data_IF_969070821916
#
_entry.id   IF_969070821916
#
_cell.length_a   1.000
_cell.length_b   1.000
_cell.length_c   1.000
_cell.angle_alpha   90.00
_cell.angle_beta   90.00
_cell.angle_gamma   90.00
#
_symmetry.space_group_name_H-M   'P 1'
#
loop_
_entity.id
_entity.type
_entity.pdbx_description
1 polymer ?
#
# COMPACT_ATOMS: atom_id res chain seq x y z
N UNK A 1 -7.91 2.58 -11.86
CA UNK A 1 -6.17 1.75 -10.85
C UNK A 1 -6.91 0.14 -10.46
N UNK A 2 -5.99 -1.01 -10.82
CA UNK A 2 -6.30 -1.97 -10.11
C UNK A 2 -5.20 -2.37 -9.71
N UNK A 3 -4.67 -2.70 -8.66
CA UNK A 3 -3.92 -3.27 -7.90
C UNK A 3 -3.65 -4.71 -7.85
N UNK A 4 -2.21 -5.37 -8.05
CA UNK A 4 -2.05 -6.22 -8.42
C UNK A 4 -0.99 -6.85 -7.40
N UNK A 5 -0.31 -6.52 -6.10
CA UNK A 5 0.57 -6.57 -5.13
C UNK A 5 0.96 -5.56 -4.49
N UNK A 6 1.27 -5.57 -3.08
CA UNK A 6 1.42 -4.90 -2.16
C UNK A 6 2.72 -5.57 -1.37
N UNK A 7 3.90 -5.08 -1.23
CA UNK A 7 5.00 -5.88 -0.43
C UNK A 7 6.02 -5.03 0.18
N UNK A 8 5.66 -4.73 1.56
CA UNK A 8 5.90 -3.81 2.52
C UNK A 8 7.44 -4.79 3.27
N UNK A 9 8.34 -3.88 3.86
CA UNK A 9 8.93 -4.19 4.42
C UNK A 9 9.85 -3.48 5.38
N UNK A 10 10.47 -3.04 6.96
CA UNK A 10 11.11 -2.23 7.79
C UNK A 10 9.87 -1.16 7.82
N UNK A 11 8.39 -1.39 8.38
CA UNK A 11 7.73 -1.05 8.56
C UNK A 11 6.36 -0.61 9.33
N UNK A 12 6.90 0.54 10.25
CA UNK A 12 6.48 0.60 11.50
C UNK A 12 6.09 -1.24 12.47
N UNK A 13 4.81 -1.70 12.03
CA UNK A 13 4.11 -3.34 12.49
C UNK A 13 4.88 -3.98 11.74
N UNK A 14 5.44 -4.01 10.83
CA UNK A 14 5.66 -4.71 9.56
C UNK A 14 7.41 -4.99 9.69
N UNK A 15 8.16 -5.17 10.69
CA UNK A 15 9.17 -5.16 10.62
C UNK A 15 10.51 -5.84 9.82
N UNK A 16 9.55 -7.60 9.33
CA UNK A 16 10.06 -8.09 8.27
C UNK A 16 8.78 -7.88 7.30
N UNK A 17 9.11 -8.85 5.82
CA UNK A 17 8.72 -8.61 4.93
C UNK A 17 7.59 -9.28 4.73
N UNK A 18 6.13 -8.72 3.98
CA UNK A 18 4.94 -8.66 4.32
C UNK A 18 4.24 -8.48 3.18
N UNK A 19 3.91 -9.90 2.18
CA UNK A 19 3.76 -9.69 0.79
C UNK A 19 2.14 -10.22 0.71
N UNK A 20 1.24 -9.10 0.19
CA UNK A 20 0.00 -9.32 0.00
C UNK A 20 -0.57 -9.01 -1.58
N UNK A 21 -1.47 -10.05 -1.99
CA UNK A 21 -1.66 -10.39 -3.47
C UNK A 21 -2.99 -10.25 -3.84
N UNK A 22 -3.48 -9.23 -4.49
CA UNK A 22 -4.60 -8.58 -4.62
C UNK A 22 -5.09 -9.08 -6.23
N UNK A 23 -4.02 -9.90 -6.83
CA UNK A 23 -4.79 -10.60 -8.40
C UNK A 23 -6.03 -11.16 -8.23
N UNK A 24 -6.79 -11.13 -9.21
CA UNK A 24 -8.48 -11.05 -8.92
C UNK A 24 -9.30 -10.98 -8.27
N UNK A 25 -8.79 -10.23 -7.42
CA UNK A 25 -10.10 -9.68 -6.11
C UNK A 25 -9.94 -8.20 -6.71
N UNK A 26 -11.34 -7.97 -7.03
CA UNK A 26 -11.85 -6.70 -6.76
C UNK A 26 -12.31 -5.46 -5.69
N UNK A 27 -12.72 -6.64 -4.42
CA UNK A 27 -12.85 -5.82 -3.76
C UNK A 27 -12.34 -6.51 -2.17
N UNK A 28 -11.81 -6.25 -1.64
CA UNK A 28 -11.01 -6.83 0.03
C UNK A 28 -11.40 -5.92 1.07
N UNK A 29 -11.59 -6.47 2.44
CA UNK A 29 -11.78 -5.57 3.61
C UNK A 29 -10.09 -6.01 3.96
N UNK A 30 -9.54 -5.24 4.81
CA UNK A 30 -8.20 -5.18 5.79
C UNK A 30 -9.00 -5.39 7.47
N UNK A 31 -8.72 -7.15 7.91
CA UNK A 31 -9.65 -7.28 9.09
C UNK A 31 -8.20 -7.63 9.81
N UNK A 32 -8.94 -6.96 11.55
CA UNK A 32 -7.93 -7.50 12.61
C UNK A 32 -8.12 -6.90 13.94
N UNK A 33 -7.56 -7.67 14.52
CA UNK A 33 -7.40 -6.90 16.16
C UNK A 33 -6.72 -5.64 16.25
N UNK A 34 -7.31 -4.51 16.73
CA UNK A 34 -6.72 -3.21 17.24
C UNK A 34 -5.35 -3.63 17.31
N UNK A 35 -4.30 -2.63 16.52
CA UNK A 35 -2.79 -2.84 16.94
C UNK A 35 -1.96 -3.54 15.99
N UNK A 36 -3.31 -4.93 15.07
CA UNK A 36 -2.05 -5.76 13.87
C UNK A 36 -1.54 -5.02 13.13
N UNK A 37 -1.78 -3.68 12.99
CA UNK A 37 -0.61 -3.16 11.63
C UNK A 37 -2.09 -2.89 10.51
N UNK A 38 -3.11 -2.52 10.76
CA UNK A 38 -4.00 -2.11 9.85
C UNK A 38 -3.80 -0.82 8.90
N UNK A 39 -3.49 -0.12 9.68
CA UNK A 39 -3.70 0.96 9.94
C UNK A 39 -2.07 1.50 9.21
N UNK A 40 -1.01 0.36 9.56
CA UNK A 40 0.37 1.00 8.88
C UNK A 40 0.15 0.26 7.27
N UNK A 41 -0.43 -0.91 7.19
CA UNK A 41 -1.13 -1.78 5.52
C UNK A 41 -1.81 -0.47 4.43
N UNK A 42 -2.22 0.74 5.13
CA UNK A 42 -3.07 1.54 4.61
C UNK A 42 -2.17 2.47 4.12
N UNK A 43 -0.88 3.25 5.52
CA UNK A 43 0.15 3.66 5.05
C UNK A 43 1.30 3.24 3.59
N UNK A 44 1.30 2.21 3.96
CA UNK A 44 2.42 1.87 2.71
C UNK A 44 1.37 1.39 1.45
N UNK A 45 0.41 1.82 1.35
CA UNK A 45 -0.06 2.46 0.22
C UNK A 45 -0.25 3.52 -0.89
N UNK A 46 -0.59 4.29 0.57
CA UNK A 46 -0.03 5.85 0.44
C UNK A 46 1.19 6.21 0.01
N UNK A 47 2.29 5.73 0.91
CA UNK A 47 3.98 5.86 0.84
C UNK A 47 4.11 5.30 -0.54
N UNK A 48 3.72 4.14 -1.38
CA UNK A 48 3.60 4.06 -2.54
C UNK A 48 3.98 4.26 -3.58
N UNK A 49 2.32 4.87 -3.68
CA UNK A 49 1.89 5.88 -4.47
C UNK A 49 2.62 7.22 -4.11
N UNK A 50 2.87 8.16 -3.42
CA UNK A 50 3.00 9.46 -3.51
C UNK A 50 4.07 9.41 -2.93
N UNK A 51 5.03 8.87 -2.23
CA UNK A 51 6.28 8.73 -1.39
C UNK A 51 6.26 9.76 -0.02
N UNK A 52 4.83 9.77 0.38
CA UNK A 52 4.65 10.89 2.16
C UNK A 52 3.64 9.76 2.37
N UNK A 53 3.92 10.22 3.72
CA UNK A 53 2.28 9.64 4.80
C UNK A 53 0.84 10.31 4.68
N UNK A 54 0.12 9.61 5.27
CA UNK A 54 -1.41 9.71 5.26
C UNK A 54 -1.85 10.83 5.78
N UNK A 55 -1.11 11.80 7.19
CA UNK A 55 -1.11 13.01 7.66
C UNK A 55 -0.32 13.72 6.99
N UNK A 56 0.41 13.44 6.19
CA UNK A 56 1.34 15.09 5.52
C UNK A 56 2.00 14.44 4.58
N UNK A 57 2.02 15.55 3.71
CA UNK A 57 2.44 15.66 2.54
C UNK A 57 4.29 15.63 2.04
N UNK A 58 4.84 16.41 3.51
CA UNK A 58 6.38 16.61 3.69
C UNK A 58 7.01 15.01 3.60
N UNK A 59 7.79 14.76 2.63
CA UNK A 59 8.91 13.70 2.27
C UNK A 59 9.34 13.36 3.65
N UNK A 60 9.94 13.91 4.34
CA UNK A 60 10.96 14.06 5.82
C UNK A 60 10.00 13.39 6.55
N UNK A 61 8.69 13.74 7.11
CA UNK A 61 7.75 13.03 7.97
C UNK A 61 7.68 11.27 7.69
N UNK A 62 7.67 10.70 6.34
CA UNK A 62 7.68 9.85 6.09
C UNK A 62 8.90 8.32 6.54
N UNK A 63 9.37 9.12 6.98
CA UNK A 63 10.69 8.47 7.94
C UNK A 63 10.62 7.98 9.41
N UNK A 64 9.04 8.66 9.88
CA UNK A 64 8.33 7.90 11.03
C UNK A 64 7.89 6.74 10.58
N UNK A 65 7.84 6.33 9.55
CA UNK A 65 7.29 5.13 8.85
C UNK A 65 8.48 3.47 9.21
N UNK A 66 9.84 4.19 9.24
CA UNK A 66 10.84 2.90 9.31
C UNK A 66 10.35 2.55 11.15
N UNK A 67 10.03 1.11 10.92
CA UNK A 67 10.08 0.73 11.86
C UNK A 67 11.18 0.46 12.95
N UNK A 68 11.38 0.61 14.31
CA UNK A 68 12.11 0.92 15.12
C UNK A 68 13.03 -0.08 15.17
N UNK A 69 14.86 0.17 14.93
CA UNK A 69 15.74 -1.12 14.81
C UNK A 69 15.76 -1.57 12.91
N UNK A 70 14.91 -1.04 12.42
CA UNK A 70 14.95 -1.55 10.70
C UNK A 70 16.06 -0.55 10.21
N UNK A 71 17.17 -0.36 9.30
CA UNK A 71 18.01 0.31 9.10
C UNK A 71 17.55 0.83 7.54
N UNK A 72 16.14 0.10 6.90
CA UNK A 72 15.45 0.96 6.14
C UNK A 72 14.27 0.31 5.94
N UNK A 73 13.31 1.01 5.17
CA UNK A 73 12.06 0.82 4.56
C UNK A 73 11.67 0.50 3.49
N UNK A 74 11.28 -0.07 3.00
CA UNK A 74 10.80 -0.54 1.48
C UNK A 74 9.29 -0.68 1.27
N UNK A 75 8.62 -0.35 0.41
CA UNK A 75 7.81 -0.72 -0.21
C UNK A 75 7.84 -0.81 -1.54
N UNK A 76 7.12 -2.02 -2.20
CA UNK A 76 6.75 -2.41 -3.86
C UNK A 76 5.04 -2.21 -3.72
N UNK A 77 4.68 -1.58 -5.36
CA UNK A 77 3.55 -1.83 -5.69
C UNK A 77 2.99 -1.81 -7.00
N UNK A 78 2.60 -3.12 -7.09
CA UNK A 78 2.46 -3.46 -8.22
C UNK A 78 0.50 -2.98 -8.82
N UNK A 79 0.70 -2.47 -9.56
CA UNK A 79 -0.82 -2.23 -9.96
C UNK A 79 -0.83 -1.66 -11.57
N UNK A 80 -2.01 -1.76 -12.16
CA UNK A 80 -2.65 -1.59 -13.77
C UNK A 80 -3.22 -0.66 -13.47
N UNK A 81 -2.73 0.33 -15.14
CA UNK A 81 -3.80 1.42 -15.50
C UNK A 81 -3.89 1.66 -16.88
N UNK A 82 -5.17 1.30 -17.20
CA UNK A 82 -6.02 1.21 -18.41
C UNK A 82 -4.94 -0.20 -19.23
N UNK A 83 -5.58 -1.43 -18.43
CA UNK A 83 -5.04 -2.12 -19.06
C UNK A 83 -3.08 -3.04 -18.87
N UNK A 84 -2.67 -1.28 -18.71
CA UNK A 84 -1.21 -1.91 -18.67
C UNK A 84 -0.58 -1.86 -17.18
N UNK A 85 0.45 -3.29 -17.10
CA UNK A 85 0.89 -3.02 -15.53
C UNK A 85 1.93 -2.13 -15.30
N UNK A 86 2.42 -1.67 -13.85
CA UNK A 86 3.29 -0.89 -13.61
C UNK A 86 3.99 -1.31 -12.37
N UNK A 87 5.23 -1.55 -12.05
CA UNK A 87 5.78 -1.64 -10.38
C UNK A 87 6.31 0.28 -10.29
N UNK A 88 5.61 0.45 -8.82
CA UNK A 88 6.24 1.19 -8.38
C UNK A 88 7.28 0.76 -6.76
N UNK A 89 8.35 1.54 -6.74
CA UNK A 89 9.29 0.80 -5.86
C UNK A 89 9.88 1.82 -4.84
N UNK A 90 9.58 1.98 -3.46
CA UNK A 90 10.25 3.17 -2.70
C UNK A 90 11.08 2.26 -1.72
N UNK A 91 12.10 3.33 -1.24
CA UNK A 91 13.10 2.78 -0.22
C UNK A 91 13.21 4.22 0.48
N UNK A 92 13.25 4.25 1.64
CA UNK A 92 13.69 5.37 2.94
C UNK A 92 15.13 4.40 3.81
N UNK A 93 16.33 5.15 3.91
CA UNK A 93 16.97 4.46 5.25
C UNK A 93 16.76 5.58 5.97
N UNK A 94 17.32 4.24 7.02
CA UNK A 94 17.25 5.19 8.77
C UNK A 94 18.16 6.30 8.85
N UNK A 95 19.17 5.91 7.90
CA UNK A 95 20.37 7.09 8.62
C UNK A 95 20.28 8.09 7.09
N UNK A 96 19.08 7.85 6.85
CA UNK A 96 18.96 9.21 5.58
C UNK A 96 19.71 9.35 4.82
N UNK A 97 20.27 8.03 4.42
CA UNK A 97 21.17 8.57 2.97
C UNK A 97 19.91 8.48 1.85
N UNK A 98 20.38 8.76 0.67
CA UNK A 98 19.48 9.08 -0.39
C UNK A 98 18.46 8.29 -0.65
N UNK A 99 17.68 8.68 -0.56
CA UNK A 99 15.85 7.64 -0.85
C UNK A 99 16.00 7.24 -2.26
N UNK A 100 15.87 6.51 -2.52
CA UNK A 100 15.24 5.65 -3.73
C UNK A 100 13.92 5.38 -4.07
N UNK A 101 13.39 5.88 -5.53
CA UNK A 101 11.73 5.51 -5.95
C UNK A 101 12.30 5.44 -7.63
N UNK A 102 11.54 4.29 -7.86
CA UNK A 102 11.78 3.70 -9.52
C UNK A 102 10.14 3.24 -9.96
N UNK A 103 10.05 3.85 -10.70
CA UNK A 103 8.60 3.58 -11.29
C UNK A 103 8.84 3.22 -12.69
N UNK A 104 8.27 1.76 -13.03
CA UNK A 104 8.59 0.80 -14.59
C UNK A 104 7.27 0.36 -14.54
N UNK A 105 7.31 0.18 -16.07
CA UNK A 105 6.35 -0.32 -16.93
C UNK A 105 6.87 -2.23 -16.74
N UNK A 106 5.84 -3.06 -16.49
CA UNK A 106 5.57 -4.11 -16.52
C UNK A 106 4.79 -4.92 -17.78
N UNK A 107 4.95 -4.19 -18.74
CA UNK A 107 4.36 -5.26 -19.93
C UNK A 107 5.59 -5.18 -21.06
N UNK A 108 5.14 -6.74 -21.73
CA UNK A 108 6.26 -6.90 -22.69
C UNK A 108 5.87 -5.92 -24.02
N UNK A 109 7.22 -5.89 -24.33
CA UNK A 109 7.13 -5.37 -25.61
C UNK A 109 6.65 -3.97 -26.52
N UNK A 110 6.54 -2.88 -25.10
CA UNK A 110 6.14 -1.32 -25.21
C UNK A 110 7.34 -0.79 -24.68
N UNK A 111 7.00 0.34 -25.30
CA UNK A 111 8.45 1.46 -23.97
C UNK A 111 8.19 1.59 -23.00
N UNK A 112 9.96 1.17 -22.71
CA UNK A 112 10.51 1.25 -21.51
C UNK A 112 10.49 2.45 -20.44
N UNK A 113 9.28 2.17 -20.22
CA UNK A 113 9.10 3.95 -19.60
C UNK A 113 9.51 3.03 -18.06
N UNK A 114 11.01 3.75 -17.52
CA UNK A 114 11.44 4.31 -16.11
C UNK A 114 11.76 5.37 -15.57
N UNK A 115 11.00 5.55 -14.53
CA UNK A 115 11.65 6.78 -13.75
C UNK A 115 12.26 6.84 -12.72
N UNK A 116 12.86 7.40 -12.34
CA UNK A 116 14.10 7.38 -11.17
C UNK A 116 13.53 8.78 -10.22
N UNK A 117 13.56 8.69 -9.29
CA UNK A 117 13.90 9.85 -8.07
C UNK A 117 12.65 10.01 -7.52
N UNK A 118 12.31 10.11 -6.35
CA UNK A 118 10.96 10.54 -5.69
C UNK A 118 10.09 11.01 -6.27
N UNK A 119 10.90 12.46 -6.33
CA UNK A 119 9.71 13.59 -7.38
C UNK A 119 9.20 13.03 -8.18
N UNK A 120 10.27 12.96 -9.20
CA UNK A 120 9.78 12.59 -10.69
C UNK A 120 9.21 11.19 -11.00
N UNK A 121 9.09 10.31 -9.85
CA UNK A 121 8.03 9.17 -9.37
C UNK A 121 6.61 9.44 -8.83
N UNK A 122 6.55 10.24 -8.19
CA UNK A 122 5.67 10.68 -7.29
C UNK A 122 4.43 11.10 -8.60
N UNK A 123 5.15 12.48 -9.67
CA UNK A 123 4.69 13.26 -10.55
C UNK A 123 4.02 12.34 -11.54
N UNK A 124 4.77 11.01 -11.80
CA UNK A 124 3.95 10.03 -13.01
C UNK A 124 3.33 9.47 -12.49
N UNK A 125 3.40 8.84 -11.19
CA UNK A 125 2.28 7.85 -10.78
C UNK A 125 1.16 8.81 -10.52
N UNK A 126 1.01 9.99 -9.96
CA UNK A 126 -0.07 11.06 -9.92
C UNK A 126 -0.67 10.89 -11.56
N UNK A 127 0.07 11.52 -12.48
CA UNK A 127 -0.32 11.72 -13.87
C UNK A 127 -0.94 10.38 -14.36
N UNK A 128 -0.24 8.97 -14.20
CA UNK A 128 -0.79 8.04 -14.36
C UNK A 128 -2.24 7.24 -13.93
N UNK A 129 -2.51 7.37 -12.62
CA UNK A 129 -3.75 7.14 -11.86
C UNK A 129 -5.02 8.64 -12.60
N UNK A 130 -4.73 9.62 -13.04
CA UNK A 130 -5.29 10.74 -13.15
C UNK A 130 -5.89 11.27 -11.93
N UNK A 131 -5.41 11.44 -10.81
CA UNK A 131 -5.50 12.58 -9.85
C UNK A 131 -4.30 13.67 -9.87
N UNK A 132 -4.77 14.22 -10.91
CA UNK A 132 -4.02 16.00 -10.48
C UNK A 132 -5.14 16.70 -9.93
N UNK A 133 -5.16 16.85 -8.61
CA UNK A 133 -5.41 17.28 -7.55
C UNK A 133 -5.05 16.81 -6.08
N UNK A 134 -4.94 18.43 -5.02
CA UNK A 134 -4.07 18.68 -3.71
C UNK A 134 -4.34 17.05 -3.14
N UNK A 135 -3.17 16.41 -2.70
CA UNK A 135 -3.19 14.97 -1.19
C UNK A 135 -3.83 16.34 0.01
N UNK A 136 -4.98 16.13 -0.01
CA UNK A 136 -6.14 16.41 1.00
C UNK A 136 -7.38 15.20 0.63
N UNK A 137 -7.51 14.60 1.73
CA UNK A 137 -8.46 13.69 2.17
C UNK A 137 -8.45 12.38 1.09
N UNK A 138 -7.31 11.44 2.12
CA UNK A 138 -8.11 10.07 2.18
C UNK A 138 -9.29 10.15 3.64
N UNK A 139 -9.89 9.98 2.36
CA UNK A 139 -11.48 10.13 3.62
C UNK A 139 -11.35 9.04 4.06
N UNK A 140 -10.88 8.95 5.19
CA UNK A 140 -11.42 7.89 6.02
C UNK A 140 -12.61 7.98 6.83
N UNK A 141 -13.39 7.15 5.83
CA UNK A 141 -15.12 6.61 6.25
C UNK A 141 -14.97 6.06 7.43
N UNK A 142 -14.64 6.16 8.71
CA UNK A 142 -14.74 5.54 9.92
C UNK A 142 -15.36 6.19 11.25
N UNK A 143 -17.25 6.58 11.35
CA UNK A 143 -18.07 6.98 12.01
C UNK A 143 -17.72 6.15 13.13
N UNK A 144 -17.59 6.53 14.63
CA UNK A 144 -17.77 5.90 15.68
C UNK A 144 -19.17 5.39 15.79
N UNK A 145 -19.37 4.27 15.86
CA UNK A 145 -21.10 4.05 16.96
C UNK A 145 -21.57 2.66 16.51
N UNK A 146 -21.78 1.54 17.56
CA UNK A 146 -22.67 0.88 17.57
C UNK A 146 -22.92 -0.57 16.75
N UNK A 147 -22.95 -1.81 17.50
CA UNK A 147 -23.26 -3.11 17.35
C UNK A 147 -24.29 -3.45 15.82
N UNK A 148 -24.42 -3.90 15.58
CA UNK A 148 -25.09 -5.58 15.75
C UNK A 148 -25.05 -6.65 14.80
N UNK A 149 -25.47 -7.72 14.17
CA UNK A 149 -25.50 -8.79 13.69
C UNK A 149 -25.05 -8.94 12.20
N UNK A 150 -23.84 -10.37 12.28
CA UNK A 150 -22.91 -10.82 11.20
C UNK A 150 -23.70 -12.06 11.20
N UNK A 151 -24.05 -12.01 9.98
CA UNK A 151 -24.66 -13.47 9.29
C UNK A 151 -24.02 -13.81 8.52
N UNK A 152 -23.34 -15.48 8.38
CA UNK A 152 -22.72 -16.03 7.31
C UNK A 152 -21.90 -15.39 6.02
N UNK A 153 -20.69 -15.79 6.59
CA UNK A 153 -19.47 -14.84 5.59
C UNK A 153 -19.46 -16.56 5.09
N UNK A 154 -18.59 -17.17 3.47
CA UNK A 154 -17.93 -18.03 2.83
C UNK A 154 -16.44 -17.15 2.75
N UNK A 155 -15.81 -18.13 3.45
CA UNK A 155 -14.28 -17.65 3.02
C UNK A 155 -13.61 -17.93 2.10
N UNK A 156 -12.77 -16.93 1.57
CA UNK A 156 -11.75 -16.69 0.48
C UNK A 156 -10.65 -16.59 1.11
N UNK A 157 -9.60 -17.36 1.53
CA UNK A 157 -8.10 -17.01 1.81
C UNK A 157 -7.18 -16.40 0.61
N UNK A 158 -6.99 -15.46 0.76
CA UNK A 158 -5.53 -15.02 -0.18
C UNK A 158 -4.25 -15.56 0.94
N UNK A 159 -3.33 -15.92 -0.35
CA UNK A 159 -2.27 -16.04 0.46
C UNK A 159 -1.09 -15.16 1.26
N UNK A 160 -1.26 -14.76 2.72
CA UNK A 160 -0.79 -13.81 3.11
C UNK A 160 0.90 -14.09 4.07
N UNK A 161 1.79 -13.76 3.45
CA UNK A 161 3.13 -14.91 3.83
C UNK A 161 3.83 -13.50 4.95
N UNK A 162 2.90 -13.11 6.22
CA UNK A 162 3.78 -11.80 7.17
C UNK A 162 4.09 -12.57 8.11
N UNK A 163 5.79 -11.91 8.25
CA UNK A 163 6.32 -12.09 9.76
C UNK A 163 5.81 -10.90 10.63
N UNK A 164 5.09 -11.09 11.19
CA UNK A 164 5.08 -9.89 12.58
C UNK A 164 5.33 -10.77 13.73
N UNK A 165 5.56 -9.26 14.30
CA UNK A 165 6.07 -9.68 15.59
C UNK A 165 5.64 -9.82 17.00
N UNK A 166 4.07 -10.04 16.69
CA UNK A 166 2.99 -10.85 17.46
C UNK A 166 2.42 -11.76 16.74
N UNK A 167 2.63 -12.97 17.21
CA UNK A 167 1.89 -14.41 16.69
C UNK A 167 1.52 -14.83 15.57
N UNK A 168 1.59 -15.52 14.69
CA UNK A 168 1.22 -16.17 13.34
C UNK A 168 0.12 -15.80 13.31
N UNK A 169 -0.75 -14.34 12.43
CA UNK A 169 -2.01 -14.29 12.25
C UNK A 169 -1.77 -14.30 11.26
N UNK A 170 -2.93 -14.88 10.22
CA UNK A 170 -3.47 -15.81 9.21
C UNK A 170 -4.71 -14.50 8.87
N UNK A 171 -4.26 -13.57 7.84
CA UNK A 171 -5.06 -12.35 7.32
C UNK A 171 -6.49 -13.55 6.47
N UNK A 172 -7.52 -13.07 6.64
CA UNK A 172 -8.70 -13.23 6.14
C UNK A 172 -8.67 -12.24 5.28
N UNK A 173 -9.44 -12.23 3.33
CA UNK A 173 -9.74 -11.29 2.87
C UNK A 173 -10.96 -11.58 2.65
N UNK A 174 -12.02 -11.10 3.32
CA UNK A 174 -12.99 -11.54 2.61
C UNK A 174 -14.35 -10.29 2.46
N UNK A 175 -15.06 -10.61 0.95
CA UNK A 175 -15.47 -9.77 0.39
C UNK A 175 -17.20 -9.45 0.99
N UNK A 176 -17.32 -8.47 1.39
CA UNK A 176 -18.88 -8.07 1.72
C UNK A 176 -18.43 -6.44 2.03
N UNK A 177 -19.41 -5.68 1.48
CA UNK A 177 -19.55 -4.13 1.14
C UNK A 177 -19.79 -3.55 2.25
N UNK A 178 -19.35 -2.03 2.63
CA UNK A 178 -18.92 -0.58 1.72
C UNK A 178 -17.47 -0.90 1.48
N UNK A 179 -16.92 -1.47 0.09
CA UNK A 179 -15.69 -1.74 0.13
C UNK A 179 -14.96 -0.04 -1.02
N UNK A 180 -14.18 0.59 -0.75
CA UNK A 180 -13.76 1.73 -1.75
C UNK A 180 -13.86 1.18 -3.66
N UNK A 181 -14.19 2.26 -4.03
CA UNK A 181 -15.01 1.69 -5.48
C UNK A 181 -13.75 2.69 -6.28
N UNK A 182 -12.93 1.37 -7.19
CA UNK A 182 -11.65 2.20 -7.88
C UNK A 182 -12.27 1.84 -9.33
N UNK A 183 -13.61 2.06 -10.01
CA UNK A 183 -14.16 1.70 -10.90
C UNK A 183 -14.64 3.15 -11.07
N UNK A 184 -13.59 3.91 -11.87
CA UNK A 184 -13.75 5.01 -13.20
C UNK A 184 -12.98 4.83 -14.02
#
# INVERSE_FOLDING_TARGET
MKPSRLIVSGMRSYPGTCTIDFTGKRRFAILGPTGAGKSTLLEAFTFGLYGASSWSSKADEAYELISTGSPSMHVTFEFSVNGRPWRVRRTLYANHRKPQAVLESMAEGGADLRVDNMRAVTEAVTQLIGWTGRASSVRSCCPRGSSTTCSRRTKATAPTSCGTSSASTNWNVSASTPAFDWSA
#
